data_IF_411965087223
#
_entry.id   IF_411965087223
#
_cell.length_a   1.000
_cell.length_b   1.000
_cell.length_c   1.000
_cell.angle_alpha   90.00
_cell.angle_beta   90.00
_cell.angle_gamma   90.00
#
_symmetry.space_group_name_H-M   'P 1'
#
loop_
_entity.id
_entity.type
_entity.pdbx_description
1 polymer ?
#
# COMPACT_ATOMS: atom_id res chain seq x y z
N UNK A 1 8.88 -0.74 7.76
CA UNK A 1 7.82 -1.16 7.11
C UNK A 1 8.10 -1.85 5.58
N UNK A 2 8.03 -3.13 5.07
CA UNK A 2 8.08 -3.03 3.81
C UNK A 2 6.52 -3.77 3.34
N UNK A 3 5.97 -3.00 1.69
CA UNK A 3 4.73 -3.44 1.74
C UNK A 3 5.02 -3.88 -0.09
N UNK A 4 5.07 -5.16 -0.10
CA UNK A 4 4.78 -6.12 -1.07
C UNK A 4 3.35 -5.87 -1.92
N UNK A 5 3.38 -5.01 -3.14
CA UNK A 5 2.27 -5.07 -3.86
C UNK A 5 1.95 -6.32 -5.56
N UNK A 6 1.34 -7.08 -5.47
CA UNK A 6 1.26 -7.97 -6.30
C UNK A 6 0.17 -7.94 -7.01
N UNK A 7 0.32 -6.99 -8.13
CA UNK A 7 -0.65 -7.47 -9.53
C UNK A 7 -0.74 -8.38 -10.33
N UNK A 8 -1.54 -8.48 -11.66
CA UNK A 8 -0.99 -10.02 -12.20
C UNK A 8 0.03 -10.44 -12.40
N UNK A 9 0.99 -9.70 -12.89
CA UNK A 9 2.45 -9.99 -13.80
C UNK A 9 3.67 -8.89 -12.79
N UNK A 10 2.85 -8.47 -12.09
CA UNK A 10 3.94 -6.77 -11.31
C UNK A 10 4.16 -7.16 -9.72
N UNK A 11 5.06 -6.82 -9.39
CA UNK A 11 5.41 -7.16 -8.06
C UNK A 11 6.32 -5.75 -7.91
N UNK A 12 5.57 -4.97 -6.69
CA UNK A 12 6.18 -3.72 -6.74
C UNK A 12 6.46 -3.94 -4.86
N UNK A 13 7.81 -3.59 -4.62
CA UNK A 13 8.46 -3.75 -2.81
C UNK A 13 8.47 -2.33 -3.11
N UNK A 14 7.98 -1.72 -1.59
CA UNK A 14 8.30 -0.57 -1.26
C UNK A 14 8.69 -0.89 0.20
N UNK A 15 9.82 -0.21 0.41
CA UNK A 15 10.37 0.38 2.00
C UNK A 15 9.58 1.40 2.35
N UNK A 16 9.05 1.47 3.64
CA UNK A 16 8.11 2.60 4.38
C UNK A 16 8.39 2.69 5.54
N UNK A 17 8.92 3.80 5.59
CA UNK A 17 8.92 4.22 7.42
C UNK A 17 7.65 4.87 6.89
N UNK A 18 6.24 4.26 8.28
CA UNK A 18 5.10 5.13 8.41
C UNK A 18 5.40 5.86 9.78
N UNK A 19 4.45 7.10 9.64
CA UNK A 19 3.99 7.90 10.42
C UNK A 19 2.60 8.40 11.49
N UNK A 20 1.93 7.82 10.13
CA UNK A 20 0.31 7.82 10.79
C UNK A 20 -0.53 6.96 9.74
N UNK A 21 -1.21 6.41 9.90
CA UNK A 21 -2.66 5.74 9.02
C UNK A 21 -3.61 6.63 9.49
N UNK A 22 -4.30 7.02 8.10
CA UNK A 22 -5.61 7.57 8.00
C UNK A 22 -6.54 6.39 7.18
N UNK A 23 -7.73 7.18 7.47
CA UNK A 23 -8.85 6.69 6.32
C UNK A 23 -9.78 7.21 5.61
N UNK A 24 -9.91 7.22 4.15
CA UNK A 24 -10.58 7.61 3.30
C UNK A 24 -11.33 6.59 3.34
N UNK A 25 -12.80 7.37 3.43
CA UNK A 25 -14.28 6.45 2.71
C UNK A 25 -13.89 7.23 1.20
N UNK A 26 -14.52 6.07 0.16
CA UNK A 26 -14.92 6.94 -1.39
C UNK A 26 -16.70 7.55 -0.92
N UNK A 27 -17.35 7.35 0.15
CA UNK A 27 -18.54 8.71 0.27
C UNK A 27 -17.86 10.12 0.18
N UNK A 28 -16.91 10.44 1.42
CA UNK A 28 -16.50 11.47 1.31
C UNK A 28 -15.39 12.27 0.51
N UNK A 29 -15.26 11.65 -1.01
CA UNK A 29 -14.36 12.08 -1.79
C UNK A 29 -15.09 12.46 -3.26
N UNK A 30 -15.35 13.75 -4.06
CA UNK A 30 -15.89 14.09 -4.83
C UNK A 30 -15.42 13.50 -6.31
N UNK A 31 -13.87 13.30 -6.67
CA UNK A 31 -13.53 12.54 -7.38
C UNK A 31 -14.13 11.11 -7.43
N UNK A 32 -14.82 10.65 -8.29
CA UNK A 32 -15.40 9.04 -8.34
C UNK A 32 -14.41 8.04 -9.01
N UNK A 33 -13.10 8.43 -9.11
CA UNK A 33 -12.08 7.92 -9.62
C UNK A 33 -11.07 7.20 -7.82
N UNK A 34 -11.13 7.39 -7.21
CA UNK A 34 -11.01 7.40 -5.64
C UNK A 34 -12.06 6.75 -5.06
N UNK A 35 -11.39 5.69 -4.77
CA UNK A 35 -12.62 4.45 -3.83
C UNK A 35 -12.04 5.10 -2.42
N UNK A 36 -12.56 3.97 -1.30
CA UNK A 36 -12.18 3.65 -0.06
C UNK A 36 -10.61 3.19 -0.11
N UNK A 37 -9.81 3.89 1.23
CA UNK A 37 -8.26 3.67 1.05
C UNK A 37 -7.75 4.21 2.58
N UNK A 38 -6.67 3.05 2.81
CA UNK A 38 -5.71 3.54 3.73
C UNK A 38 -4.88 4.09 3.34
N UNK A 39 -4.69 5.31 3.68
CA UNK A 39 -4.07 6.65 3.42
C UNK A 39 -2.87 6.45 4.83
N UNK A 40 -1.43 5.58 4.15
CA UNK A 40 -0.58 5.31 5.04
C UNK A 40 0.62 6.61 4.65
N UNK A 41 0.77 7.46 5.75
CA UNK A 41 1.47 8.91 5.82
C UNK A 41 3.12 8.60 6.19
N UNK A 42 3.59 8.85 5.24
CA UNK A 42 5.42 9.13 6.18
C UNK A 42 6.05 8.82 5.01
N UNK A 43 7.33 8.22 4.60
CA UNK A 43 8.57 8.40 3.70
C UNK A 43 8.49 7.15 2.97
N UNK A 44 8.83 6.99 1.76
CA UNK A 44 8.92 5.31 1.22
C UNK A 44 9.64 5.58 -0.04
N UNK A 45 10.62 4.32 -0.66
CA UNK A 45 11.63 3.98 -1.30
C UNK A 45 11.65 2.86 -2.14
N UNK A 46 11.15 2.81 -3.49
CA UNK A 46 11.46 1.76 -4.01
C UNK A 46 12.60 1.23 -5.11
N UNK A 47 12.79 0.27 -5.84
CA UNK A 47 13.92 0.02 -6.96
C UNK A 47 13.07 0.63 -8.11
N UNK A 48 13.88 1.53 -8.94
CA UNK A 48 13.66 1.80 -10.27
C UNK A 48 14.17 0.32 -11.20
N UNK A 49 13.68 0.98 -12.69
CA UNK A 49 14.33 0.24 -13.22
C UNK A 49 15.80 -0.25 -13.58
N UNK A 50 16.48 0.55 -13.22
CA UNK A 50 18.18 0.16 -12.99
C UNK A 50 18.45 -0.16 -11.59
N UNK A 51 17.69 -0.87 -11.10
CA UNK A 51 17.72 -1.22 -9.89
C UNK A 51 18.56 -0.39 -8.18
N UNK A 52 18.29 1.09 -8.85
CA UNK A 52 18.27 1.96 -7.62
C UNK A 52 17.13 2.20 -6.69
N UNK A 53 17.64 2.44 -5.63
CA UNK A 53 16.58 2.57 -4.71
C UNK A 53 16.04 4.27 -5.00
N UNK A 54 15.25 4.53 -5.33
CA UNK A 54 14.51 6.12 -5.61
C UNK A 54 13.15 6.07 -4.38
N UNK A 55 13.55 7.62 -3.56
CA UNK A 55 12.45 7.72 -2.96
C UNK A 55 10.53 8.23 -3.94
N UNK A 56 9.48 7.51 -3.23
CA UNK A 56 8.44 7.78 -4.08
C UNK A 56 8.02 9.48 -3.94
N UNK A 57 7.24 9.78 -4.61
CA UNK A 57 7.14 11.50 -4.80
C UNK A 57 6.39 11.78 -3.69
N UNK A 58 5.66 11.23 -2.79
CA UNK A 58 4.77 11.79 -2.20
C UNK A 58 4.71 11.14 -0.49
N UNK A 59 4.80 12.03 0.33
CA UNK A 59 4.73 11.44 1.64
C UNK A 59 3.26 10.96 2.48
N UNK A 60 2.86 9.65 1.26
CA UNK A 60 1.63 9.36 1.25
C UNK A 60 1.57 7.99 0.54
N UNK A 61 1.50 6.95 0.98
CA UNK A 61 0.63 5.68 0.07
C UNK A 61 -0.35 5.45 0.25
N UNK A 62 -1.47 5.09 -1.08
CA UNK A 62 -2.61 4.89 -1.17
C UNK A 62 -2.66 3.76 -1.09
N UNK A 63 -3.33 2.68 -0.58
CA UNK A 63 -3.79 1.10 -0.50
C UNK A 63 -5.21 1.02 -0.55
N UNK A 64 -5.86 1.21 -1.44
CA UNK A 64 -7.06 1.09 -2.34
C UNK A 64 -7.76 -0.49 -1.27
N UNK A 65 -8.76 0.04 -0.30
CA UNK A 65 -9.32 -1.28 -0.14
C UNK A 65 -10.60 -2.02 -0.57
N UNK A 66 -11.10 -1.52 -1.56
CA UNK A 66 -12.17 -2.05 -1.91
C UNK A 66 -12.24 -3.61 -2.60
N UNK A 67 -12.71 -4.04 -1.64
CA UNK A 67 -13.16 -5.68 -1.54
C UNK A 67 -12.35 -6.40 -0.80
N UNK A 68 -11.75 -5.77 0.10
CA UNK A 68 -10.73 -5.83 0.86
C UNK A 68 -11.52 -7.63 1.97
N UNK A 69 -10.48 -8.16 1.87
CA UNK A 69 -9.96 -9.98 2.28
C UNK A 69 -8.78 -9.44 2.84
N UNK A 70 -8.77 -10.21 4.26
CA UNK A 70 -7.60 -10.85 4.97
C UNK A 70 -7.30 -12.16 4.53
N UNK A 71 -6.39 -12.65 4.30
CA UNK A 71 -5.80 -13.67 4.29
C UNK A 71 -5.10 -14.42 4.91
N UNK A 72 -4.31 -13.98 5.96
CA UNK A 72 -3.54 -14.11 6.98
C UNK A 72 -2.93 -13.04 7.69
N UNK A 73 -2.94 -13.13 8.68
CA UNK A 73 -2.33 -11.96 10.14
C UNK A 73 -1.30 -12.65 10.82
N UNK A 74 -0.13 -12.51 11.19
CA UNK A 74 0.68 -12.94 11.90
C UNK A 74 1.45 -11.63 12.68
N UNK A 75 1.90 -12.01 14.05
CA UNK A 75 2.78 -11.15 14.59
C UNK A 75 3.34 -9.79 13.96
N UNK A 76 3.98 -9.70 12.40
CA UNK A 76 5.00 -9.78 12.25
C UNK A 76 4.83 -8.85 10.29
N UNK A 77 3.50 -9.58 9.98
CA UNK A 77 3.21 -9.73 9.09
C UNK A 77 1.29 -9.73 8.59
N UNK A 78 1.34 -8.94 7.82
CA UNK A 78 -0.66 -9.28 7.24
C UNK A 78 -0.45 -9.85 5.56
N UNK A 79 -1.50 -10.44 5.25
CA UNK A 79 -1.54 -10.34 3.86
C UNK A 79 -2.93 -10.29 3.26
N UNK A 80 -3.13 -9.23 2.89
CA UNK A 80 -4.54 -8.62 2.42
C UNK A 80 -4.55 -9.16 0.56
N UNK A 81 -5.62 -9.43 0.12
CA UNK A 81 -6.24 -9.25 -0.89
C UNK A 81 -7.03 -8.09 -1.03
N UNK A 82 -7.12 -7.16 -1.97
CA UNK A 82 -8.24 -6.37 -2.85
C UNK A 82 -8.78 -6.61 -3.96
N UNK A 83 -9.83 -5.90 -4.35
CA UNK A 83 -9.78 -5.63 -5.79
C UNK A 83 -8.70 -5.72 -6.98
N UNK A 84 -7.97 -4.95 -6.60
CA UNK A 84 -7.02 -4.27 -7.39
C UNK A 84 -5.55 -5.60 -7.15
N UNK A 85 -5.42 -5.93 -5.69
CA UNK A 85 -3.91 -6.48 -5.33
C UNK A 85 -4.24 -7.10 -4.60
N UNK A 86 -2.82 -8.06 -4.42
CA UNK A 86 -2.81 -8.62 -3.31
C UNK A 86 -1.37 -7.98 -2.62
N UNK A 87 -1.57 -7.85 -1.29
CA UNK A 87 -0.52 -7.13 -0.51
C UNK A 87 -0.18 -8.28 0.62
N UNK A 88 1.29 -7.97 0.99
CA UNK A 88 1.81 -8.42 2.01
C UNK A 88 2.75 -7.26 2.74
N UNK A 89 2.27 -6.90 3.83
CA UNK A 89 2.65 -5.77 4.99
C UNK A 89 3.37 -6.54 5.72
N UNK A 90 4.57 -5.88 5.99
CA UNK A 90 5.68 -6.71 6.80
C UNK A 90 6.08 -5.59 7.96
N UNK A 91 6.24 -5.77 8.88
CA UNK A 91 7.05 -4.68 10.19
C UNK A 91 8.06 -5.55 10.75
N UNK A 92 9.02 -5.13 10.38
CA UNK A 92 10.52 -5.76 11.25
C UNK A 92 10.52 -5.09 12.89
#
# INVERSE_FOLDING_TARGET
MVIEKKELRDLDKIHFNLDAVAFRSAEDVIDDYLGSALILKGFGSTLNADGELVSLPHSTYDLAIDGLRIEDIGDHKAEITTDRAKYTLSVD
#
